data_IF_176273537362
#
_entry.id   IF_176273537362
#
_cell.length_a   1.000
_cell.length_b   1.000
_cell.length_c   1.000
_cell.angle_alpha   90.00
_cell.angle_beta   90.00
_cell.angle_gamma   90.00
#
_symmetry.space_group_name_H-M   'P 1'
#
loop_
_entity.id
_entity.type
_entity.pdbx_description
1 polymer ?
#
# COMPACT_ATOMS: atom_id res chain seq x y z
N UNK A 1 4.33 -0.72 -13.72
CA UNK A 1 3.11 -1.31 -12.41
C UNK A 1 2.28 -0.40 -11.94
N UNK A 2 0.95 -0.91 -13.35
CA UNK A 2 0.00 -0.50 -12.95
C UNK A 2 -0.84 -0.65 -11.62
N UNK A 3 -2.17 -0.42 -11.89
CA UNK A 3 -2.72 -0.78 -10.31
C UNK A 3 -3.01 -1.95 -9.65
N UNK A 4 -3.15 -2.91 -11.02
CA UNK A 4 -3.32 -4.56 -10.62
C UNK A 4 -1.69 -5.06 -10.49
N UNK A 5 -0.67 -4.87 -9.94
CA UNK A 5 0.58 -5.69 -9.72
C UNK A 5 0.28 -6.72 -9.78
N UNK A 6 1.28 -7.96 -10.40
CA UNK A 6 1.17 -9.30 -10.57
C UNK A 6 0.89 -9.64 -9.06
N UNK A 7 0.55 -10.80 -8.32
CA UNK A 7 1.26 -11.62 -7.70
C UNK A 7 1.44 -12.89 -7.60
N UNK A 8 2.12 -13.54 -6.66
CA UNK A 8 2.41 -14.94 -7.06
C UNK A 8 2.91 -15.98 -6.09
N UNK A 9 2.51 -16.97 -6.07
CA UNK A 9 2.89 -18.00 -4.64
C UNK A 9 3.62 -19.15 -5.22
N UNK A 10 4.12 -19.60 -4.31
CA UNK A 10 5.55 -20.52 -3.79
C UNK A 10 4.47 -22.05 -3.12
N UNK A 11 4.35 -22.59 -3.80
CA UNK A 11 3.68 -23.82 -3.04
C UNK A 11 4.71 -24.97 -2.49
N UNK A 12 5.76 -24.53 -1.68
CA UNK A 12 6.66 -24.79 -1.33
C UNK A 12 6.61 -24.43 0.55
N UNK A 13 6.82 -25.72 1.47
CA UNK A 13 7.05 -25.48 2.85
C UNK A 13 8.59 -24.61 3.35
N UNK A 14 9.22 -25.02 2.07
CA UNK A 14 10.67 -24.30 2.59
C UNK A 14 10.61 -22.40 1.94
N UNK A 15 9.66 -22.65 1.38
CA UNK A 15 9.55 -21.14 0.60
C UNK A 15 10.25 -20.62 -0.26
N UNK A 16 11.16 -21.83 -0.95
CA UNK A 16 12.55 -21.24 -1.95
C UNK A 16 12.48 -22.83 -2.73
N UNK A 17 12.89 -21.86 -4.06
CA UNK A 17 12.43 -22.53 -5.20
C UNK A 17 13.72 -23.53 -5.47
N UNK A 18 14.90 -22.61 -5.11
CA UNK A 18 16.47 -23.46 -5.49
C UNK A 18 16.52 -24.32 -4.72
N UNK A 19 15.43 -25.13 -3.53
CA UNK A 19 16.10 -26.91 -3.04
C UNK A 19 14.94 -27.50 -3.55
N UNK A 20 13.64 -27.14 -3.84
CA UNK A 20 12.68 -27.73 -4.16
C UNK A 20 12.29 -28.34 -5.40
N UNK A 21 12.77 -27.38 -6.33
CA UNK A 21 12.39 -26.92 -8.26
C UNK A 21 11.13 -26.76 -8.46
N UNK A 22 10.42 -26.27 -7.04
CA UNK A 22 8.82 -25.78 -7.29
C UNK A 22 9.26 -24.24 -7.75
N UNK A 23 8.61 -23.85 -8.85
CA UNK A 23 7.97 -22.66 -9.40
C UNK A 23 7.14 -21.85 -8.91
N UNK A 24 7.47 -20.16 -8.86
CA UNK A 24 6.24 -19.42 -8.59
C UNK A 24 5.41 -19.52 -9.38
N UNK A 25 3.88 -19.49 -8.78
CA UNK A 25 3.08 -19.49 -10.17
C UNK A 25 2.19 -18.33 -9.78
N UNK A 26 1.72 -18.11 -10.65
CA UNK A 26 0.84 -16.70 -10.78
C UNK A 26 -0.22 -16.64 -9.70
N UNK A 27 -0.90 -15.76 -9.51
CA UNK A 27 -2.11 -15.80 -8.84
C UNK A 27 -2.74 -14.51 -10.05
N UNK A 28 -4.25 -14.95 -10.33
CA UNK A 28 -5.07 -14.52 -11.14
C UNK A 28 -6.69 -14.38 -10.17
N UNK A 29 -7.40 -13.37 -10.95
CA UNK A 29 -9.07 -13.52 -10.73
C UNK A 29 -9.23 -14.31 -10.94
N UNK A 30 -8.83 -15.72 -11.99
CA UNK A 30 -9.48 -16.85 -11.97
C UNK A 30 -8.89 -18.19 -11.07
N UNK A 31 -7.91 -17.70 -10.28
CA UNK A 31 -7.26 -18.76 -9.46
C UNK A 31 -5.53 -18.45 -10.52
N UNK A 32 -5.06 -20.15 -9.45
CA UNK A 32 -3.45 -20.07 -9.25
C UNK A 32 -3.10 -20.88 -10.83
N UNK A 33 -2.26 -20.21 -11.14
CA UNK A 33 -1.48 -20.42 -12.94
C UNK A 33 -2.73 -20.44 -14.18
N UNK A 34 -3.67 -19.98 -13.78
CA UNK A 34 -4.52 -19.43 -14.63
C UNK A 34 -4.45 -18.01 -15.85
N UNK A 35 -4.96 -17.83 -16.66
CA UNK A 35 -4.74 -16.37 -17.55
C UNK A 35 -5.68 -15.48 -16.75
N UNK A 36 -5.00 -14.28 -16.43
CA UNK A 36 -5.82 -13.32 -15.72
C UNK A 36 -7.31 -12.18 -16.84
N UNK A 37 -8.16 -12.55 -16.62
CA UNK A 37 -9.27 -11.99 -17.05
C UNK A 37 -9.43 -10.67 -17.54
N UNK A 38 -8.86 -10.08 -16.54
CA UNK A 38 -8.84 -8.47 -16.42
C UNK A 38 -7.87 -7.85 -17.36
N UNK A 39 -8.20 -6.59 -17.71
CA UNK A 39 -7.43 -5.99 -18.92
C UNK A 39 -6.44 -5.44 -17.80
N UNK A 40 -5.13 -5.05 -17.99
CA UNK A 40 -4.50 -4.13 -17.57
C UNK A 40 -4.81 -2.97 -18.08
N UNK A 41 -5.18 -1.68 -17.09
CA UNK A 41 -5.37 -0.54 -17.35
C UNK A 41 -4.21 0.22 -17.71
N UNK A 42 -2.87 -0.09 -17.23
CA UNK A 42 -1.64 0.68 -17.27
C UNK A 42 -1.50 1.65 -15.98
N UNK A 43 -0.69 2.19 -15.84
CA UNK A 43 -0.03 3.29 -15.32
C UNK A 43 -1.32 4.28 -14.88
N UNK A 44 -2.10 4.85 -15.74
CA UNK A 44 -3.15 6.05 -15.28
C UNK A 44 -4.09 5.22 -14.79
N UNK A 45 -4.50 3.94 -14.67
CA UNK A 45 -5.64 3.16 -14.12
C UNK A 45 -5.80 3.62 -12.51
N UNK A 46 -4.79 3.70 -12.10
CA UNK A 46 -5.18 3.69 -10.85
C UNK A 46 -5.46 4.90 -10.32
N UNK A 47 -4.95 6.43 -11.02
CA UNK A 47 -5.61 7.53 -10.80
C UNK A 47 -7.20 7.98 -11.16
N UNK A 48 -7.40 6.70 -12.21
CA UNK A 48 -8.89 6.84 -12.59
C UNK A 48 -10.06 6.23 -11.59
N UNK A 49 -9.33 4.83 -11.06
CA UNK A 49 -10.08 4.33 -9.93
C UNK A 49 -10.41 5.51 -8.51
N UNK A 50 -9.38 6.36 -8.69
CA UNK A 50 -9.29 7.16 -6.74
C UNK A 50 -10.34 8.51 -7.92
N UNK A 51 -10.47 8.71 -8.89
CA UNK A 51 -10.91 9.67 -8.91
C UNK A 51 -12.48 9.17 -8.97
N UNK A 52 -12.82 8.15 -9.47
CA UNK A 52 -14.24 7.32 -9.52
C UNK A 52 -14.44 7.10 -8.03
N UNK A 53 -13.77 6.84 -7.05
CA UNK A 53 -13.81 6.49 -5.27
C UNK A 53 -14.50 8.10 -4.85
N UNK A 54 -13.65 8.72 -5.45
CA UNK A 54 -14.35 9.93 -5.22
C UNK A 54 -15.87 10.21 -5.64
N UNK A 55 -16.12 10.20 -6.78
CA UNK A 55 -17.46 10.50 -7.50
C UNK A 55 -18.28 9.62 -6.61
N UNK A 56 -18.19 8.36 -6.29
CA UNK A 56 -18.93 7.57 -5.78
C UNK A 56 -19.75 7.54 -4.03
N UNK A 57 -18.17 8.06 -3.73
CA UNK A 57 -18.21 8.26 -2.36
C UNK A 57 -19.27 9.66 -2.05
N UNK A 58 -19.25 10.57 -3.15
CA UNK A 58 -19.92 11.46 -2.56
C UNK A 58 -21.55 11.38 -3.41
N UNK A 59 -21.84 10.16 -4.16
CA UNK A 59 -23.32 9.94 -4.33
C UNK A 59 -23.62 9.03 -3.53
N UNK A 60 -23.05 7.98 -2.54
CA UNK A 60 -23.12 7.08 -1.87
C UNK A 60 -23.52 7.71 -0.27
N UNK A 61 -22.94 9.31 0.07
CA UNK A 61 -23.21 9.75 1.40
C UNK A 61 -21.91 9.10 2.05
N UNK A 62 -20.88 8.39 1.49
CA UNK A 62 -19.65 8.11 2.19
C UNK A 62 -17.98 8.65 2.24
N UNK A 63 -17.46 8.15 3.37
CA UNK A 63 -15.68 8.52 3.00
C UNK A 63 -15.86 7.99 1.72
N UNK A 64 -14.81 8.46 1.00
CA UNK A 64 -13.96 7.43 0.22
C UNK A 64 -12.88 6.74 0.70
N UNK A 65 -12.30 5.37 0.22
CA UNK A 65 -11.74 4.71 0.41
C UNK A 65 -10.02 5.40 1.24
N UNK A 66 -9.51 6.33 0.54
CA UNK A 66 -8.18 7.11 0.91
C UNK A 66 -8.89 8.29 1.72
N UNK A 67 -9.69 8.73 2.61
CA UNK A 67 -9.93 9.32 3.25
C UNK A 67 -8.94 10.44 4.42
N UNK A 68 -9.75 11.25 5.06
CA UNK A 68 -9.05 12.19 5.88
C UNK A 68 -8.06 11.43 6.94
N UNK A 69 -8.49 10.03 7.42
CA UNK A 69 -8.04 9.76 8.88
C UNK A 69 -7.01 8.88 8.21
N UNK A 70 -6.84 8.19 7.35
CA UNK A 70 -5.75 7.34 6.58
C UNK A 70 -4.79 8.53 6.09
N UNK A 71 -5.58 9.61 5.76
CA UNK A 71 -3.88 11.01 5.34
C UNK A 71 -3.35 11.56 6.33
N UNK A 72 -4.24 11.52 7.64
CA UNK A 72 -3.42 11.92 9.16
C UNK A 72 -2.53 10.99 9.39
N UNK A 73 -3.08 9.45 9.36
CA UNK A 73 -1.94 8.31 9.98
C UNK A 73 -1.07 8.30 9.02
N UNK A 74 -1.32 8.29 7.56
CA UNK A 74 0.23 8.70 7.13
C UNK A 74 1.01 10.17 7.35
N UNK A 75 0.70 11.08 7.39
CA UNK A 75 1.56 12.14 8.22
C UNK A 75 2.07 12.12 9.28
N UNK A 76 1.48 11.13 10.37
CA UNK A 76 2.08 10.80 11.66
C UNK A 76 2.84 9.57 11.19
N UNK A 77 2.64 8.62 10.54
CA UNK A 77 3.97 7.69 10.13
C UNK A 77 4.93 8.48 9.24
N UNK A 78 4.98 9.57 8.47
CA UNK A 78 5.41 10.23 7.94
C UNK A 78 6.78 11.15 8.80
N UNK A 79 6.10 11.84 9.90
CA UNK A 79 6.79 12.51 10.66
C UNK A 79 7.78 11.65 12.12
N UNK A 80 6.66 10.24 12.19
CA UNK A 80 7.79 9.38 13.59
C UNK A 80 8.81 9.32 12.55
N UNK A 81 9.24 8.98 11.66
CA UNK A 81 10.47 8.20 11.07
C UNK A 81 11.23 9.25 11.16
N UNK A 82 10.78 10.77 10.52
CA UNK A 82 11.89 11.14 10.57
C UNK A 82 12.35 11.44 12.20
N UNK A 83 11.42 11.80 13.32
CA UNK A 83 11.68 12.08 14.72
C UNK A 83 12.09 10.44 15.28
N UNK A 84 11.98 9.31 14.96
CA UNK A 84 13.08 8.15 14.74
C UNK A 84 14.38 8.32 14.16
N UNK A 85 14.78 8.68 13.08
CA UNK A 85 16.02 9.00 12.91
C UNK A 85 16.99 10.04 13.57
N UNK A 86 16.29 11.20 13.78
CA UNK A 86 16.31 11.99 15.48
C UNK A 86 16.80 11.73 16.52
N UNK A 87 16.30 11.62 17.32
CA UNK A 87 16.37 10.30 18.61
C UNK A 87 16.73 9.15 18.52
N UNK A 88 16.83 8.09 17.09
CA UNK A 88 18.15 6.73 17.00
C UNK A 88 16.62 5.98 17.96
N UNK A 89 15.77 6.19 17.96
CA UNK A 89 14.80 5.48 18.71
C UNK A 89 13.37 5.01 18.35
N UNK A 90 12.50 4.19 18.95
CA UNK A 90 11.11 3.79 18.37
C UNK A 90 10.19 4.61 18.66
N UNK A 91 9.31 5.46 17.98
CA UNK A 91 8.33 6.72 18.23
C UNK A 91 7.39 5.66 18.36
N UNK A 92 6.27 6.05 20.05
CA UNK A 92 5.27 5.65 19.75
C UNK A 92 3.69 6.20 18.66
N UNK A 93 3.20 5.55 18.04
CA UNK A 93 1.72 5.90 17.69
C UNK A 93 0.45 5.79 18.65
N UNK A 94 -0.19 6.94 17.96
CA UNK A 94 0.15 8.05 17.11
C UNK A 94 1.10 9.34 18.40
N UNK A 95 1.33 10.22 17.38
CA UNK A 95 2.16 11.03 17.99
C UNK A 95 2.10 11.88 19.08
N UNK A 96 2.71 11.44 20.11
CA UNK A 96 2.54 12.61 20.95
C UNK A 96 3.28 14.27 20.97
N UNK A 97 4.19 14.17 19.96
CA UNK A 97 4.54 15.50 20.01
C UNK A 97 4.57 15.72 18.47
N UNK A 98 3.36 16.81 18.30
CA UNK A 98 2.90 17.05 16.72
C UNK A 98 3.76 18.01 15.94
N UNK A 99 4.35 19.02 16.54
CA UNK A 99 5.25 19.97 15.99
C UNK A 99 6.22 19.24 14.98
N UNK A 100 6.33 19.88 13.44
CA UNK A 100 7.20 19.46 12.42
C UNK A 100 8.89 18.95 13.37
N UNK A 101 9.72 17.67 12.99
CA UNK A 101 10.40 17.22 14.08
C UNK A 101 11.90 18.00 13.35
N UNK A 102 11.94 18.45 12.10
CA UNK A 102 13.22 18.86 11.84
C UNK A 102 13.00 20.62 12.27
N UNK A 103 12.24 21.34 12.72
CA UNK A 103 11.69 22.81 13.29
C UNK A 103 12.98 22.64 14.86
N UNK A 104 12.96 21.51 15.47
CA UNK A 104 13.56 21.92 16.55
C UNK A 104 15.24 22.18 17.23
N UNK A 105 15.82 22.74 16.14
CA UNK A 105 16.75 23.22 15.36
C UNK A 105 17.50 24.57 14.61
N UNK A 106 15.85 25.42 14.78
CA UNK A 106 15.67 26.34 14.65
C UNK A 106 15.80 27.44 15.45
#
# INVERSE_FOLDING_TARGET
>A
TGHMPPAYILQDPLWSPGRSGKQWQRITTKGIGQTEPLADGGLPAGNKLVAQDLLDSIQEDRLPEANVFEARNTIEMIMAVFQSGLKQAKIAMPLTQRSHPLNAGQ
#
